data_IF_904639733533
#
_entry.id   IF_904639733533
#
_cell.length_a   1.000
_cell.length_b   1.000
_cell.length_c   1.000
_cell.angle_alpha   90.00
_cell.angle_beta   90.00
_cell.angle_gamma   90.00
#
_symmetry.space_group_name_H-M   'P 1'
#
loop_
_entity.id
_entity.type
_entity.pdbx_description
1 polymer ?
#
# COMPACT_ATOMS: atom_id res chain seq x y z
N UNK A 1 12.18 18.51 15.50
CA UNK A 1 11.63 17.20 15.20
C UNK A 1 11.12 16.96 14.17
N UNK A 2 11.11 16.24 13.06
CA UNK A 2 9.77 15.85 12.09
C UNK A 2 8.66 15.52 12.35
N UNK A 3 7.19 15.61 12.42
CA UNK A 3 5.90 14.98 12.82
C UNK A 3 5.22 14.52 11.40
N UNK A 4 5.62 12.93 11.95
CA UNK A 4 4.48 12.52 10.54
C UNK A 4 3.12 12.47 10.40
N UNK A 5 2.97 12.90 9.27
CA UNK A 5 1.45 13.23 8.75
C UNK A 5 0.51 11.84 8.62
N UNK A 6 -0.24 11.84 8.32
CA UNK A 6 -1.71 11.07 7.96
C UNK A 6 -2.04 11.04 6.50
N UNK A 7 -1.76 10.89 5.58
CA UNK A 7 -2.65 10.64 4.25
C UNK A 7 -4.26 10.24 4.23
N UNK A 8 -5.12 10.75 4.49
CA UNK A 8 -6.17 10.45 4.97
C UNK A 8 -7.77 11.35 4.24
N UNK A 9 -8.37 10.81 3.98
CA UNK A 9 -9.56 11.34 3.44
C UNK A 9 -9.46 12.31 2.04
N UNK A 10 -7.98 11.68 1.07
CA UNK A 10 -7.12 12.46 0.28
C UNK A 10 -6.63 13.77 0.58
N UNK A 11 -6.26 13.55 1.81
CA UNK A 11 -5.52 14.75 2.73
C UNK A 11 -4.05 14.04 3.48
N UNK A 12 -3.11 15.22 3.35
CA UNK A 12 -2.17 14.67 4.92
C UNK A 12 -2.49 15.76 5.46
N UNK A 13 -2.97 14.82 6.78
CA UNK A 13 -3.42 15.34 8.34
C UNK A 13 -2.50 15.34 9.39
N UNK A 14 -1.91 16.06 10.11
CA UNK A 14 -0.95 15.79 11.35
C UNK A 14 -1.87 15.64 12.47
N UNK A 15 -1.73 14.21 13.59
CA UNK A 15 -2.22 14.27 14.27
C UNK A 15 -2.01 15.38 15.39
N UNK A 16 -3.13 15.32 16.49
CA UNK A 16 -2.56 16.14 17.58
C UNK A 16 -1.65 15.54 18.86
N UNK A 17 -1.15 16.53 19.25
CA UNK A 17 -0.08 16.03 20.43
C UNK A 17 1.09 16.12 20.40
N UNK A 18 2.35 15.57 20.98
CA UNK A 18 3.52 15.35 20.35
C UNK A 18 3.67 14.42 19.84
N UNK A 19 2.77 13.10 20.05
CA UNK A 19 2.72 11.73 19.49
C UNK A 19 4.19 11.18 20.08
N UNK A 20 4.20 9.98 19.65
CA UNK A 20 5.50 9.10 20.13
C UNK A 20 6.51 9.25 19.09
N UNK A 21 7.70 9.37 19.91
CA UNK A 21 9.27 9.24 19.57
C UNK A 21 9.58 8.35 18.22
N UNK A 22 9.91 8.19 17.13
CA UNK A 22 10.56 7.68 16.48
C UNK A 22 12.12 7.32 16.73
N UNK A 23 13.05 6.04 17.14
CA UNK A 23 14.06 6.25 17.26
C UNK A 23 15.00 5.58 16.16
N UNK A 24 16.07 6.02 15.98
CA UNK A 24 17.34 5.40 14.86
C UNK A 24 17.83 4.31 15.91
N UNK A 25 17.85 2.55 15.68
CA UNK A 25 17.99 1.35 16.40
C UNK A 25 19.65 1.83 16.26
N UNK A 26 20.36 2.17 15.39
CA UNK A 26 21.93 2.26 15.88
C UNK A 26 22.59 3.07 16.42
N UNK A 27 22.07 4.07 16.53
CA UNK A 27 22.55 5.86 17.32
C UNK A 27 21.53 5.84 18.52
N UNK A 28 20.22 5.37 18.48
CA UNK A 28 19.65 5.69 19.72
C UNK A 28 18.73 7.77 19.22
N UNK A 29 19.40 8.27 17.73
CA UNK A 29 18.42 9.42 18.03
C UNK A 29 17.46 9.34 17.52
N UNK A 30 17.08 10.58 17.83
CA UNK A 30 15.07 10.63 17.51
C UNK A 30 14.91 11.35 15.98
N UNK A 31 14.19 10.31 15.77
CA UNK A 31 14.28 10.72 14.36
C UNK A 31 12.98 11.32 13.53
N UNK A 32 11.90 10.58 14.35
CA UNK A 32 10.37 11.25 14.00
C UNK A 32 9.60 11.61 14.76
N UNK A 33 8.25 11.76 15.15
CA UNK A 33 6.75 11.70 16.08
C UNK A 33 6.31 11.43 15.29
N UNK A 34 5.09 10.20 15.29
CA UNK A 34 3.72 9.81 14.81
C UNK A 34 2.75 9.66 16.09
N UNK A 35 1.83 10.10 15.30
CA UNK A 35 0.70 10.41 15.88
C UNK A 35 -0.98 10.24 15.21
N UNK A 36 -1.96 9.62 15.95
CA UNK A 36 -3.20 9.42 15.39
C UNK A 36 -4.28 9.84 15.90
N UNK A 37 -3.90 10.89 17.14
CA UNK A 37 -4.80 11.44 18.49
C UNK A 37 -5.61 12.56 17.25
N UNK A 38 -6.86 12.65 17.58
CA UNK A 38 -7.15 13.72 16.77
C UNK A 38 -8.55 13.40 15.83
N UNK A 39 -7.64 12.36 15.23
CA UNK A 39 -8.12 11.53 13.55
C UNK A 39 -9.34 11.19 13.96
N UNK A 40 -10.38 11.51 13.04
CA UNK A 40 -12.26 10.89 12.84
C UNK A 40 -11.96 9.58 12.22
N UNK A 41 -11.68 8.13 12.65
CA UNK A 41 -11.88 7.20 11.86
C UNK A 41 -13.00 6.64 11.42
N UNK A 42 -14.29 7.48 11.83
CA UNK A 42 -15.36 7.14 11.01
C UNK A 42 -15.24 7.64 9.81
N UNK A 43 -15.23 9.55 9.78
CA UNK A 43 -15.02 9.86 8.64
C UNK A 43 -13.66 9.41 7.68
N UNK A 44 -12.73 8.62 8.10
CA UNK A 44 -11.71 7.82 7.12
C UNK A 44 -12.40 6.62 6.40
N UNK A 45 -13.16 6.03 7.46
CA UNK A 45 -13.35 4.35 6.92
C UNK A 45 -14.43 5.00 6.09
N UNK A 46 -15.63 6.12 6.53
CA UNK A 46 -16.16 6.28 5.29
C UNK A 46 -15.72 6.69 3.96
N UNK A 47 -15.05 7.48 3.72
CA UNK A 47 -13.77 8.07 2.75
C UNK A 47 -13.50 7.02 1.58
N UNK A 48 -12.88 6.09 2.52
CA UNK A 48 -12.44 4.29 1.62
C UNK A 48 -13.54 3.91 1.34
N UNK A 49 -14.87 3.50 2.05
CA UNK A 49 -15.76 3.17 1.65
C UNK A 49 -16.70 3.67 0.46
N UNK A 50 -16.99 5.31 0.60
CA UNK A 50 -17.31 5.93 -0.27
C UNK A 50 -16.65 6.42 -1.76
N UNK A 51 -15.72 6.62 -1.57
CA UNK A 51 -14.78 7.45 -2.34
C UNK A 51 -13.56 6.13 -2.89
N UNK A 52 -13.23 5.63 -2.52
CA UNK A 52 -12.09 4.70 -2.99
C UNK A 52 -12.37 3.46 -3.20
N UNK A 53 -13.69 2.71 -2.88
CA UNK A 53 -14.12 1.55 -2.91
C UNK A 53 -15.10 1.35 -4.52
N UNK A 54 -15.46 2.49 -4.93
CA UNK A 54 -16.19 2.44 -6.31
C UNK A 54 -15.44 2.70 -7.40
N UNK A 55 -14.35 3.76 -7.28
CA UNK A 55 -13.04 4.24 -8.05
C UNK A 55 -12.19 2.71 -8.43
N UNK A 56 -12.42 1.49 -7.20
CA UNK A 56 -11.61 0.22 -7.47
C UNK A 56 -12.53 -0.63 -8.23
N UNK A 57 -13.46 -0.84 -8.06
CA UNK A 57 -14.28 -1.85 -8.43
C UNK A 57 -15.33 -1.77 -9.66
N UNK A 58 -15.24 0.05 -10.14
CA UNK A 58 -15.41 -0.09 -11.55
C UNK A 58 -14.26 -0.22 -12.17
N UNK A 59 -13.13 -0.76 -12.32
CA UNK A 59 -11.77 -1.73 -13.17
C UNK A 59 -11.83 -2.45 -13.09
N UNK A 60 -11.71 -3.36 -13.85
CA UNK A 60 -11.47 -4.83 -14.36
C UNK A 60 -10.37 -5.02 -13.43
N UNK A 61 -9.88 -6.89 -13.62
CA UNK A 61 -9.00 -7.53 -12.61
C UNK A 61 -7.72 -6.77 -13.52
N UNK A 62 -7.83 -7.04 -14.52
CA UNK A 62 -6.56 -6.61 -15.09
C UNK A 62 -6.17 -4.98 -15.23
N UNK A 63 -7.03 -4.61 -15.30
CA UNK A 63 -6.62 -2.72 -14.98
C UNK A 63 -6.12 -2.40 -13.62
N UNK A 64 -6.78 -2.90 -12.53
CA UNK A 64 -6.18 -3.30 -11.22
C UNK A 64 -4.63 -3.72 -11.19
N UNK A 65 -4.70 -5.05 -11.78
CA UNK A 65 -3.06 -5.41 -11.51
C UNK A 65 -2.17 -4.86 -12.49
N UNK A 66 -2.48 -4.47 -13.24
CA UNK A 66 -1.80 -3.35 -14.22
C UNK A 66 -0.91 -2.48 -13.04
N UNK A 67 -2.08 -1.29 -12.78
CA UNK A 67 -1.87 -0.82 -11.47
C UNK A 67 -1.17 -1.02 -10.65
N UNK A 68 -1.28 -2.39 -10.14
CA UNK A 68 -0.01 -3.12 -9.29
C UNK A 68 0.92 -2.97 -9.99
N UNK A 69 1.51 -3.32 -10.95
CA UNK A 69 2.51 -3.05 -11.27
C UNK A 69 3.55 -1.91 -11.68
N UNK A 70 2.53 -0.89 -12.22
CA UNK A 70 2.75 0.42 -12.23
C UNK A 70 3.44 0.72 -10.91
N UNK A 71 3.19 0.56 -9.71
CA UNK A 71 2.96 0.63 -8.26
C UNK A 71 4.30 0.21 -8.69
N UNK A 72 4.63 -1.36 -8.43
CA UNK A 72 6.02 -2.15 -8.27
C UNK A 72 7.20 -1.41 -8.67
N UNK A 73 6.93 -0.77 -10.10
CA UNK A 73 8.10 -0.18 -10.98
C UNK A 73 8.28 1.53 -10.53
N UNK A 74 7.32 2.00 -9.66
CA UNK A 74 7.69 3.35 -8.71
C UNK A 74 8.44 2.64 -7.41
N UNK A 75 7.69 1.86 -6.82
CA UNK A 75 8.53 1.48 -5.84
C UNK A 75 9.97 1.32 -5.96
N UNK A 76 10.63 0.63 -7.23
CA UNK A 76 11.97 0.41 -7.85
C UNK A 76 12.55 1.59 -7.52
N UNK A 77 12.09 2.75 -7.72
CA UNK A 77 13.10 3.79 -8.51
C UNK A 77 13.61 4.73 -6.94
N UNK A 78 12.65 4.28 -6.06
CA UNK A 78 12.98 4.83 -4.87
C UNK A 78 13.82 3.96 -3.56
N UNK A 79 14.76 2.48 -4.17
CA UNK A 79 15.24 1.91 -3.41
C UNK A 79 16.00 2.54 -2.21
N UNK A 80 17.00 3.25 -3.09
CA UNK A 80 18.01 3.80 -1.91
C UNK A 80 17.49 4.90 -0.75
N UNK A 81 16.27 5.29 -1.36
CA UNK A 81 15.85 6.22 -0.35
C UNK A 81 14.94 4.81 0.88
N UNK A 82 14.58 3.80 0.57
CA UNK A 82 13.86 2.88 1.42
C UNK A 82 15.17 2.13 1.88
N UNK A 83 16.07 1.71 1.56
CA UNK A 83 17.46 1.50 2.41
C UNK A 83 18.06 2.28 3.23
N UNK A 84 18.20 3.71 2.77
CA UNK A 84 18.28 4.34 3.71
C UNK A 84 17.38 4.92 4.78
N UNK A 85 15.99 4.93 5.12
CA UNK A 85 15.15 4.86 6.21
C UNK A 85 15.22 3.43 6.78
N UNK A 86 15.29 2.12 6.63
CA UNK A 86 15.31 0.93 6.81
C UNK A 86 16.58 0.51 7.41
N UNK A 87 17.82 1.35 7.30
CA UNK A 87 19.28 0.97 8.14
C UNK A 87 19.17 1.45 10.00
N UNK A 88 18.02 2.67 9.60
CA UNK A 88 17.48 3.42 11.25
C UNK A 88 16.90 2.15 12.04
N UNK A 89 16.45 1.07 11.30
CA UNK A 89 15.51 0.10 12.24
C UNK A 89 16.66 -0.51 12.72
N UNK A 90 17.65 -0.96 12.08
CA UNK A 90 19.09 -1.68 12.54
C UNK A 90 19.72 -2.95 11.78
N UNK A 91 18.75 -2.88 10.85
CA UNK A 91 18.84 -4.18 9.84
C UNK A 91 19.97 -4.41 8.79
N UNK A 92 20.69 -4.79 8.29
CA UNK A 92 21.49 -4.76 7.68
C UNK A 92 20.81 -4.80 6.13
N UNK A 93 21.71 -4.44 5.22
CA UNK A 93 21.07 -4.91 4.06
C UNK A 93 20.48 -5.84 3.16
N UNK A 94 21.10 -7.23 3.93
CA UNK A 94 20.36 -8.27 3.79
C UNK A 94 19.12 -8.47 4.21
N UNK A 95 18.98 -8.35 5.47
CA UNK A 95 17.94 -7.85 6.35
C UNK A 95 16.45 -7.03 5.75
N UNK A 96 17.02 -6.36 5.37
CA UNK A 96 16.08 -4.77 4.84
C UNK A 96 15.92 -5.33 3.24
N UNK A 97 16.51 -6.34 2.51
CA UNK A 97 16.01 -6.89 0.94
C UNK A 97 14.98 -7.94 1.15
N UNK A 98 14.84 -8.54 2.28
CA UNK A 98 13.10 -9.16 2.42
C UNK A 98 12.12 -8.32 2.81
N UNK A 99 12.17 -7.28 3.70
CA UNK A 99 11.41 -6.19 3.21
C UNK A 99 10.80 -4.92 1.80
N UNK A 100 12.29 -4.88 1.88
CA UNK A 100 11.84 -4.13 0.75
C UNK A 100 11.65 -4.59 -0.87
N UNK A 101 12.53 -5.51 -1.17
CA UNK A 101 12.80 -6.40 -2.38
C UNK A 101 11.73 -6.85 -2.30
N UNK A 102 11.45 -8.03 -1.37
CA UNK A 102 10.55 -8.99 -0.92
C UNK A 102 9.01 -8.34 -1.24
N UNK A 103 8.61 -7.87 -0.76
CA UNK A 103 7.37 -6.32 -0.18
C UNK A 103 6.96 -6.09 -2.14
N UNK A 104 7.98 -5.46 -3.07
CA UNK A 104 8.05 -5.32 -4.30
C UNK A 104 7.75 -6.09 -5.10
N UNK A 105 8.48 -7.54 -4.82
CA UNK A 105 8.10 -8.74 -5.48
C UNK A 105 7.30 -9.23 -5.36
N UNK A 106 5.81 -9.35 -4.36
CA UNK A 106 4.72 -9.72 -4.21
C UNK A 106 3.54 -8.67 -4.87
N UNK A 107 3.92 -7.56 -5.20
CA UNK A 107 3.13 -6.84 -5.93
C UNK A 107 3.40 -7.24 -6.97
N UNK A 108 4.27 -7.73 -7.87
CA UNK A 108 4.55 -7.76 -9.18
C UNK A 108 4.46 -9.25 -9.67
N UNK A 109 4.45 -9.90 -8.32
CA UNK A 109 3.18 -11.45 -8.34
C UNK A 109 1.80 -11.29 -8.48
N UNK A 110 1.27 -10.71 -7.48
CA UNK A 110 -0.13 -10.26 -7.60
C UNK A 110 -0.55 -9.65 -8.71
N UNK A 111 0.45 -8.76 -9.35
CA UNK A 111 0.11 -7.92 -10.33
C UNK A 111 0.13 -9.18 -11.90
N UNK A 112 1.07 -10.31 -11.40
CA UNK A 112 1.05 -11.18 -12.95
C UNK A 112 -0.01 -12.16 -12.79
N UNK A 113 -0.83 -12.10 -11.64
CA UNK A 113 -2.00 -13.03 -11.98
C UNK A 113 -3.43 -12.72 -12.66
N UNK A 114 -3.68 -11.09 -12.42
CA UNK A 114 -4.24 -10.56 -14.04
C UNK A 114 -4.76 -11.46 -15.11
N UNK A 115 -3.69 -11.91 -15.57
CA UNK A 115 -3.44 -12.80 -16.80
C UNK A 115 -4.48 -14.19 -16.67
N UNK A 116 -4.73 -14.19 -15.27
CA UNK A 116 -5.96 -15.57 -14.84
C UNK A 116 -7.17 -14.85 -14.61
N UNK A 117 -6.96 -14.03 -14.41
CA UNK A 117 -8.73 -13.52 -14.36
C UNK A 117 -9.14 -12.28 -15.45
N UNK A 118 -10.48 -12.44 -15.56
CA UNK A 118 -11.44 -12.24 -16.94
C UNK A 118 -11.23 -10.23 -16.71
N UNK A 119 -11.13 -9.97 -17.83
CA UNK A 119 -11.04 -8.65 -17.92
C UNK A 119 -12.39 -7.81 -17.48
N UNK A 120 -13.08 -7.86 -16.60
CA UNK A 120 -14.58 -7.50 -15.88
C UNK A 120 -13.98 -7.06 -14.33
N UNK A 121 -15.14 -6.26 -14.44
CA UNK A 121 -15.09 -6.30 -12.60
C UNK A 121 -15.45 -6.83 -11.77
N UNK A 122 -16.02 -8.16 -12.14
CA UNK A 122 -16.46 -9.44 -11.46
C UNK A 122 -15.75 -10.71 -12.03
N UNK A 123 -16.00 -12.01 -11.40
CA UNK A 123 -15.28 -13.24 -11.49
C UNK A 123 -16.36 -13.79 -11.45
N UNK A 124 -16.72 -14.66 -12.24
CA UNK A 124 -17.65 -16.41 -12.17
C UNK A 124 -16.82 -17.14 -11.73
N UNK A 125 -17.36 -17.94 -10.46
CA UNK A 125 -17.17 -19.03 -9.92
C UNK A 125 -17.67 -20.40 -10.84
N UNK A 126 -16.49 -21.22 -11.31
CA UNK A 126 -16.81 -22.09 -12.08
C UNK A 126 -17.22 -22.22 -13.37
N UNK A 127 -17.41 -22.86 -14.11
CA UNK A 127 -17.41 -23.38 -15.59
C UNK A 127 -19.02 -22.88 -16.05
N UNK A 128 -19.04 -21.97 -17.19
CA UNK A 128 -20.12 -21.83 -17.83
C UNK A 128 -21.28 -22.63 -18.26
N UNK A 129 -22.37 -23.16 -17.63
CA UNK A 129 -23.16 -24.37 -18.26
C UNK A 129 -23.94 -23.65 -19.40
N UNK A 130 -24.06 -23.95 -20.74
CA UNK A 130 -25.49 -23.70 -21.40
C UNK A 130 -26.08 -24.95 -21.03
N UNK A 131 -27.67 -23.84 -20.76
CA UNK A 131 -28.55 -24.60 -20.75
C UNK A 131 -29.52 -24.86 -21.75
N UNK A 132 -29.31 -24.20 -22.76
CA UNK A 132 -30.10 -24.23 -23.90
C UNK A 132 -28.99 -24.62 -25.41
N UNK A 133 -29.70 -25.22 -26.15
CA UNK A 133 -29.00 -25.91 -27.11
C UNK A 133 -29.06 -25.18 -28.68
N UNK A 134 -30.52 -23.55 -28.36
CA UNK A 134 -30.04 -22.56 -29.41
C UNK A 134 -29.57 -21.32 -28.73
#
# INVERSE_FOLDING_TARGET
MNKLNNYVTGHWIPGDGDGQVLYNAVNGEALAAATTKGLDFKSILEYGRKTGNPALRKMSFRERGSMLKALALHLREHLDQFYAISYNTGATRTDSWVDIEGGIGNLFANASLRRKFPDTSFCIDGEAHNLSKH
#
